data_IF_339546868994
#
_entry.id   IF_339546868994
#
_cell.length_a   1.000
_cell.length_b   1.000
_cell.length_c   1.000
_cell.angle_alpha   90.00
_cell.angle_beta   90.00
_cell.angle_gamma   90.00
#
_symmetry.space_group_name_H-M   'P 1'
#
loop_
_entity.id
_entity.type
_entity.pdbx_description
1 polymer ?
#
# COMPACT_ATOMS: atom_id res chain seq x y z
N UNK A 1 -10.98 -1.59 12.13
CA UNK A 1 -10.05 0.05 12.28
C UNK A 1 -9.70 -0.47 13.84
N UNK A 2 -9.04 -0.27 13.87
CA UNK A 2 -8.03 0.15 15.26
C UNK A 2 -8.08 1.52 15.61
N UNK A 3 -8.38 1.51 17.30
CA UNK A 3 -8.82 2.55 18.34
C UNK A 3 -7.74 3.76 18.24
N UNK A 4 -6.50 2.90 17.73
CA UNK A 4 -5.13 3.77 17.81
C UNK A 4 -4.48 4.20 16.25
N UNK A 5 -5.44 4.30 15.74
CA UNK A 5 -4.96 4.35 14.01
C UNK A 5 -5.19 5.46 13.81
N UNK A 6 -4.40 6.26 13.07
CA UNK A 6 -4.50 8.15 12.40
C UNK A 6 -6.04 8.25 12.06
N UNK A 7 -6.87 7.38 11.61
CA UNK A 7 -8.46 7.89 11.08
C UNK A 7 -8.84 7.97 12.48
N UNK A 8 -8.85 7.54 13.55
CA UNK A 8 -9.71 7.52 15.01
C UNK A 8 -8.79 8.85 15.98
N UNK A 9 -7.85 9.12 15.97
CA UNK A 9 -7.06 9.96 16.66
C UNK A 9 -7.56 11.41 15.86
N UNK A 10 -7.44 12.17 17.04
CA UNK A 10 -7.60 13.89 16.62
C UNK A 10 -6.53 14.68 17.32
N UNK A 11 -5.96 16.02 17.56
CA UNK A 11 -5.50 16.79 17.81
C UNK A 11 -4.05 16.53 17.33
N UNK A 12 -3.14 16.94 18.69
CA UNK A 12 -1.63 16.30 18.27
C UNK A 12 -1.35 15.49 18.23
N UNK A 13 -2.08 14.31 18.62
CA UNK A 13 -1.49 12.85 18.09
C UNK A 13 -1.95 12.74 16.64
N UNK A 14 -2.72 12.49 16.31
CA UNK A 14 -3.46 12.59 14.64
C UNK A 14 -2.31 14.04 13.92
N UNK A 15 -1.78 14.72 14.16
CA UNK A 15 -1.13 15.92 13.20
C UNK A 15 0.66 14.97 14.03
N UNK A 16 1.20 14.05 14.75
CA UNK A 16 2.23 13.78 15.08
C UNK A 16 2.44 12.33 13.89
N UNK A 17 1.53 11.76 14.28
CA UNK A 17 1.57 10.33 13.02
C UNK A 17 0.88 10.85 11.75
N UNK A 18 0.33 11.73 11.40
CA UNK A 18 0.05 12.82 10.03
C UNK A 18 2.05 12.99 9.59
N UNK A 19 3.07 13.69 10.50
CA UNK A 19 3.85 13.92 9.91
C UNK A 19 4.63 13.18 10.05
N UNK A 20 4.76 12.01 10.58
CA UNK A 20 5.51 10.50 10.46
C UNK A 20 5.22 9.50 9.04
N UNK A 21 4.03 9.54 8.36
CA UNK A 21 3.58 9.14 7.50
C UNK A 21 3.43 10.12 6.33
N UNK A 22 3.66 11.49 6.38
CA UNK A 22 3.60 12.19 5.20
C UNK A 22 5.03 12.65 4.89
N UNK A 23 6.53 12.48 5.77
CA UNK A 23 7.78 12.39 5.63
C UNK A 23 8.27 11.21 4.82
N UNK A 24 7.12 10.10 4.36
CA UNK A 24 7.96 9.04 4.39
C UNK A 24 7.62 9.17 2.56
N UNK A 25 6.10 9.79 2.58
CA UNK A 25 5.56 10.17 1.20
C UNK A 25 6.02 11.69 0.88
N UNK A 26 7.54 11.95 1.38
CA UNK A 26 7.78 13.31 0.76
C UNK A 26 8.33 13.16 -0.95
N UNK A 27 8.43 13.76 -1.71
CA UNK A 27 9.56 13.78 -2.89
C UNK A 27 10.91 12.77 -3.19
N UNK A 28 11.27 13.25 -1.54
CA UNK A 28 12.69 12.03 -1.44
C UNK A 28 12.43 10.93 -1.06
N UNK A 29 11.06 10.50 -0.21
CA UNK A 29 10.63 9.20 -0.09
C UNK A 29 10.10 8.32 -1.64
N UNK A 30 9.62 9.19 -2.46
CA UNK A 30 9.33 8.72 -3.53
C UNK A 30 10.47 8.31 -4.62
N UNK A 31 11.43 9.15 -4.65
CA UNK A 31 12.44 9.14 -5.46
C UNK A 31 12.69 7.87 -5.15
N UNK A 32 13.35 7.35 -3.27
CA UNK A 32 13.79 6.39 -2.91
C UNK A 32 12.90 4.68 -3.42
N UNK A 33 11.25 5.01 -3.41
CA UNK A 33 10.42 4.14 -3.52
C UNK A 33 10.59 3.54 -5.08
N UNK A 34 10.41 3.77 -6.26
CA UNK A 34 10.41 3.92 -7.16
C UNK A 34 11.28 2.99 -7.73
N UNK A 35 12.57 2.93 -7.54
CA UNK A 35 13.79 1.48 -7.98
C UNK A 35 13.00 0.44 -7.28
N UNK A 36 12.70 0.52 -6.14
CA UNK A 36 11.66 -0.70 -5.70
C UNK A 36 10.63 -1.24 -5.64
N UNK A 37 9.77 -0.24 -6.02
CA UNK A 37 8.56 -0.58 -7.02
C UNK A 37 8.78 -1.34 -8.35
N UNK A 38 9.56 -0.67 -9.52
CA UNK A 38 9.97 -1.47 -10.55
C UNK A 38 10.67 -2.72 -10.49
N UNK A 39 11.83 -3.25 -8.99
CA UNK A 39 11.86 -4.18 -9.29
C UNK A 39 10.75 -5.41 -8.78
N UNK A 40 9.91 -4.90 -8.07
CA UNK A 40 8.66 -5.84 -7.34
C UNK A 40 7.69 -6.22 -8.15
N UNK A 41 7.72 -4.92 -9.09
CA UNK A 41 6.74 -5.35 -10.07
C UNK A 41 7.25 -6.29 -11.58
N UNK A 42 8.28 -6.21 -11.36
CA UNK A 42 9.04 -6.65 -12.89
C UNK A 42 8.64 -8.17 -11.98
N UNK A 43 9.66 -8.22 -11.03
CA UNK A 43 9.35 -9.82 -10.36
C UNK A 43 8.01 -10.50 -10.64
N UNK A 44 6.87 -9.74 -9.65
CA UNK A 44 5.14 -10.07 -9.98
C UNK A 44 5.03 -10.48 -11.47
N UNK A 45 5.27 -9.43 -12.48
CA UNK A 45 4.81 -10.15 -13.89
C UNK A 45 5.71 -10.92 -14.00
N UNK A 46 6.80 -11.19 -13.90
CA UNK A 46 7.64 -12.51 -14.49
C UNK A 46 7.57 -13.86 -13.95
N UNK A 47 6.88 -13.79 -12.55
CA UNK A 47 6.03 -14.90 -11.85
C UNK A 47 4.94 -14.92 -12.46
N UNK A 48 3.75 -14.17 -12.31
CA UNK A 48 2.65 -14.51 -12.92
C UNK A 48 1.69 -14.32 -14.07
N UNK A 49 2.86 -13.54 -15.06
CA UNK A 49 1.97 -13.36 -16.19
C UNK A 49 2.59 -13.72 -17.64
N UNK A 50 3.89 -13.59 -17.26
CA UNK A 50 4.87 -13.94 -18.45
C UNK A 50 4.37 -15.53 -19.16
N UNK A 51 4.42 -16.50 -18.71
CA UNK A 51 3.94 -17.57 -18.80
C UNK A 51 2.43 -18.41 -18.68
N UNK A 52 1.32 -17.51 -18.64
CA UNK A 52 0.11 -17.47 -18.22
C UNK A 52 -0.84 -16.92 -19.23
N UNK A 53 -1.41 -17.50 -20.35
CA UNK A 53 -1.87 -17.41 -21.19
C UNK A 53 -3.30 -16.23 -20.98
N UNK A 54 -4.02 -16.74 -19.67
CA UNK A 54 -4.89 -16.17 -19.22
C UNK A 54 -4.63 -15.63 -17.33
N UNK A 55 -4.81 -14.29 -16.89
CA UNK A 55 -4.79 -13.90 -15.86
C UNK A 55 -6.13 -13.36 -15.12
N UNK A 56 -6.12 -14.12 -13.72
CA UNK A 56 -7.36 -12.77 -13.19
C UNK A 56 -6.48 -11.74 -12.66
N UNK A 57 -6.76 -10.94 -13.57
CA UNK A 57 -6.49 -9.20 -13.81
C UNK A 57 -6.60 -8.74 -11.52
N UNK A 58 -7.74 -8.98 -11.44
CA UNK A 58 -8.01 -8.37 -9.86
C UNK A 58 -7.12 -8.98 -8.95
N UNK A 59 -7.52 -10.06 -8.86
CA UNK A 59 -6.28 -11.17 -7.80
C UNK A 59 -4.52 -10.35 -7.85
N UNK A 60 -4.44 -10.65 -9.60
CA UNK A 60 -3.42 -10.33 -9.35
C UNK A 60 -2.59 -8.81 -8.77
N UNK A 61 -3.44 -8.13 -9.10
CA UNK A 61 -3.40 -6.69 -8.86
C UNK A 61 -3.32 -6.45 -7.50
N UNK A 62 -4.11 -7.24 -7.01
CA UNK A 62 -4.39 -7.46 -5.57
C UNK A 62 -2.83 -7.73 -4.68
N UNK A 63 -2.55 -9.21 -5.15
CA UNK A 63 -1.22 -9.20 -5.00
C UNK A 63 0.06 -8.32 -5.08
N UNK A 64 0.09 -7.82 -6.14
CA UNK A 64 1.10 -6.90 -6.60
C UNK A 64 1.14 -5.92 -5.70
N UNK A 65 0.32 -5.28 -5.11
CA UNK A 65 -0.20 -4.01 -4.79
C UNK A 65 0.33 -3.94 -3.30
N UNK A 66 -0.39 -5.91 -2.31
CA UNK A 66 -0.25 -5.70 -1.23
C UNK A 66 0.86 -5.84 -1.09
N UNK A 67 2.41 -7.07 -1.90
CA UNK A 67 3.55 -6.74 -1.82
C UNK A 67 4.48 -5.47 -1.64
N UNK A 68 3.64 -4.28 -2.79
CA UNK A 68 4.43 -3.38 -2.90
C UNK A 68 4.38 -2.58 -1.74
N UNK A 69 3.14 -2.67 -0.77
CA UNK A 69 2.87 -1.77 0.38
C UNK A 69 3.66 -2.44 1.23
N UNK A 70 3.94 -4.07 1.26
CA UNK A 70 4.86 -4.61 2.61
C UNK A 70 6.27 -4.43 2.25
N UNK A 71 7.18 -4.13 1.16
CA UNK A 71 7.98 -4.34 0.87
C UNK A 71 8.70 -2.81 0.63
N UNK A 72 7.76 -1.78 -0.23
CA UNK A 72 8.13 -1.02 -0.94
C UNK A 72 7.49 0.33 0.70
N UNK A 73 6.46 0.55 1.35
CA UNK A 73 6.56 1.31 2.19
C UNK A 73 7.27 0.89 3.88
N UNK A 74 6.67 -0.41 4.00
CA UNK A 74 7.14 -0.84 5.40
C UNK A 74 8.59 -1.35 5.29
N UNK A 75 8.98 -2.39 4.24
CA UNK A 75 9.98 -2.82 4.60
C UNK A 75 10.27 -4.37 5.54
N UNK A 76 8.87 -4.54 5.49
CA UNK A 76 8.81 -5.93 6.10
C UNK A 76 9.11 -7.16 5.47
N UNK A 77 10.06 -7.85 5.77
CA UNK A 77 10.45 -9.11 4.91
C UNK A 77 9.75 -9.98 5.48
N UNK A 78 7.89 -10.12 5.33
CA UNK A 78 7.32 -11.29 5.66
C UNK A 78 6.83 -11.74 4.42
N UNK A 79 6.75 -13.09 4.11
CA UNK A 79 6.35 -13.16 2.38
C UNK A 79 4.81 -12.69 2.51
N UNK A 80 4.50 -12.49 1.54
CA UNK A 80 3.01 -11.79 1.16
C UNK A 80 2.25 -12.65 0.75
N UNK A 81 2.52 -13.46 0.52
CA UNK A 81 1.24 -14.94 0.23
C UNK A 81 1.00 -15.59 1.59
N UNK A 82 1.72 -15.37 2.53
CA UNK A 82 1.30 -15.92 4.28
C UNK A 82 0.50 -14.81 4.84
N UNK A 83 0.29 -13.56 4.36
CA UNK A 83 -0.26 -12.51 5.46
C UNK A 83 -1.61 -12.20 4.37
N UNK A 84 -1.65 -12.56 3.27
CA UNK A 84 -2.26 -11.90 2.30
C UNK A 84 -3.87 -12.48 2.43
N UNK A 85 -4.16 -13.67 2.67
CA UNK A 85 -5.51 -14.15 3.22
C UNK A 85 -5.44 -13.66 4.45
N UNK A 86 -4.71 -13.71 5.19
CA UNK A 86 -5.58 -13.34 6.95
C UNK A 86 -5.56 -11.38 6.55
N UNK A 87 -5.03 -10.38 5.95
CA UNK A 87 -5.47 -8.96 5.69
C UNK A 87 -6.77 -9.02 4.85
N UNK A 88 -6.91 -9.81 3.80
CA UNK A 88 -8.16 -10.45 3.19
C UNK A 88 -9.21 -10.19 3.87
N UNK A 89 -9.27 -11.56 4.82
CA UNK A 89 -10.32 -11.01 6.32
C UNK A 89 -10.65 -10.16 6.77
N UNK A 90 -9.55 -9.01 7.10
CA UNK A 90 -9.61 -8.15 8.15
C UNK A 90 -10.58 -7.20 7.31
N UNK A 91 -10.35 -6.92 6.02
CA UNK A 91 -11.25 -6.15 5.09
C UNK A 91 -12.26 -6.53 4.63
N UNK A 92 -12.21 -7.87 5.05
CA UNK A 92 -14.18 -8.42 4.39
C UNK A 92 -15.05 -7.85 6.19
N UNK A 93 -14.27 -8.03 7.31
CA UNK A 93 -15.19 -7.42 8.71
C UNK A 93 -15.22 -6.19 8.66
N UNK A 94 -14.24 -4.90 7.96
CA UNK A 94 -14.49 -3.73 8.26
C UNK A 94 -15.62 -2.92 7.88
N UNK A 95 -16.27 -3.99 6.09
CA UNK A 95 -17.60 -3.35 5.55
C UNK A 95 -18.11 -4.38 6.07
N UNK A 96 -18.13 -5.22 6.77
CA UNK A 96 -19.30 -5.69 7.65
C UNK A 96 -20.51 -5.24 8.59
N UNK A 97 -22.00 -5.68 9.26
CA UNK A 97 -22.24 -4.93 10.18
C UNK A 97 -21.59 -5.72 11.48
N UNK A 98 -21.23 -5.19 12.34
CA UNK A 98 -20.92 -5.45 14.21
C UNK A 98 -21.46 -6.37 14.41
N UNK A 99 -21.78 -7.63 14.11
CA UNK A 99 -22.35 -8.94 14.48
C UNK A 99 -21.53 -9.45 14.99
N UNK A 100 -21.13 -9.87 16.28
CA UNK A 100 -20.23 -10.78 16.71
C UNK A 100 -20.43 -12.36 17.12
N UNK A 101 -21.39 -13.03 16.32
CA UNK A 101 -21.63 -14.59 16.09
C UNK A 101 -20.55 -15.31 15.42
N UNK A 102 -20.53 -16.56 15.93
CA UNK A 102 -19.47 -17.58 15.51
C UNK A 102 -20.17 -17.90 13.78
N UNK A 103 -18.75 -17.35 13.32
CA UNK A 103 -18.54 -17.61 11.87
C UNK A 103 -18.89 -16.25 10.44
N UNK A 104 -19.50 -15.24 11.06
CA UNK A 104 -20.00 -14.32 10.93
C UNK A 104 -18.88 -13.64 9.85
N UNK A 105 -18.97 -12.42 9.62
CA UNK A 105 -17.20 -11.83 8.16
C UNK A 105 -17.14 -11.14 9.90
N UNK A 106 -17.29 -10.71 10.93
CA UNK A 106 -17.06 -9.78 11.84
C UNK A 106 -16.23 -10.63 13.11
N UNK A 107 -16.66 -11.63 13.43
CA UNK A 107 -16.10 -12.62 14.42
C UNK A 107 -14.65 -13.26 13.36
N UNK A 108 -14.78 -13.55 11.62
CA UNK A 108 -13.49 -14.15 11.29
C UNK A 108 -12.49 -12.65 11.31
N UNK A 109 -12.80 -11.33 10.94
CA UNK A 109 -11.89 -10.20 11.22
C UNK A 109 -11.36 -10.64 12.68
N UNK A 110 -12.09 -10.34 13.36
CA UNK A 110 -11.45 -10.35 14.88
C UNK A 110 -10.18 -10.96 14.87
N UNK A 111 -10.46 -12.68 14.91
CA UNK A 111 -9.24 -13.65 14.64
C UNK A 111 -8.64 -13.12 13.74
N UNK A 112 -8.92 -12.89 12.71
CA UNK A 112 -7.30 -12.69 11.95
C UNK A 112 -6.75 -11.03 11.89
N UNK A 113 -7.41 -10.00 12.55
CA UNK A 113 -7.13 -9.04 13.41
C UNK A 113 -6.32 -9.22 14.60
N UNK A 114 -6.35 -10.27 15.37
CA UNK A 114 -5.18 -10.71 16.87
C UNK A 114 -4.06 -11.49 15.96
N UNK A 115 -4.65 -12.58 15.16
CA UNK A 115 -2.92 -13.18 13.90
C UNK A 115 -2.29 -12.12 13.70
N UNK A 116 -2.72 -10.56 12.84
CA UNK A 116 -1.86 -9.83 11.52
C UNK A 116 -1.13 -9.08 13.12
N UNK A 117 -2.04 -8.68 14.26
CA UNK A 117 -1.19 -8.19 15.55
C UNK A 117 -0.29 -8.86 16.42
N UNK A 118 -0.23 -10.21 16.24
CA UNK A 118 0.86 -10.69 16.90
C UNK A 118 1.97 -10.63 15.97
N UNK A 119 1.90 -10.84 14.74
CA UNK A 119 3.39 -11.19 13.91
C UNK A 119 3.53 -9.48 13.34
N UNK A 120 2.66 -8.28 13.74
CA UNK A 120 3.08 -6.87 13.60
C UNK A 120 4.07 -7.00 15.23
N UNK A 121 3.37 -7.24 16.37
CA UNK A 121 4.45 -6.56 17.36
C UNK A 121 5.80 -7.38 17.71
N UNK A 122 6.04 -9.00 16.54
CA UNK A 122 6.99 -9.39 16.77
C UNK A 122 7.58 -8.62 15.58
N UNK A 123 7.64 -8.46 15.14
CA UNK A 123 8.65 -7.00 14.06
C UNK A 123 8.38 -5.92 14.38
N UNK A 124 7.77 -5.26 15.28
CA UNK A 124 8.19 -4.28 15.94
C UNK A 124 9.22 -4.26 16.74
N UNK A 125 9.17 -5.28 17.46
CA UNK A 125 9.75 -5.26 18.77
C UNK A 125 11.36 -5.96 18.30
N UNK A 126 11.39 -6.62 16.69
CA UNK A 126 12.59 -6.92 16.26
C UNK A 126 13.27 -5.77 15.58
N UNK A 127 12.49 -4.90 14.98
CA UNK A 127 13.25 -3.94 14.83
C UNK A 127 13.37 -2.79 15.95
N UNK A 128 12.54 -2.24 16.47
CA UNK A 128 13.25 -1.85 17.41
C UNK A 128 14.53 -2.29 18.64
N UNK A 129 14.92 -3.31 18.70
CA UNK A 129 15.99 -4.23 19.39
C UNK A 129 17.16 -3.83 18.49
N UNK A 130 16.92 -4.22 16.82
CA UNK A 130 18.15 -4.01 15.81
C UNK A 130 18.42 -2.59 16.30
N UNK A 131 17.59 -1.16 16.29
CA UNK A 131 17.65 0.23 15.97
C UNK A 131 18.49 0.40 17.14
N UNK A 132 18.01 0.30 18.78
CA UNK A 132 18.59 0.56 19.62
C UNK A 132 19.97 0.06 20.00
N UNK A 133 19.95 -1.24 19.44
CA UNK A 133 21.50 -1.78 19.54
C UNK A 133 22.53 -0.96 18.32
N UNK A 134 22.10 -0.52 17.91
CA UNK A 134 22.83 0.13 16.07
C UNK A 134 23.31 -0.77 14.98
N UNK A 135 22.74 -1.71 15.02
CA UNK A 135 22.31 -2.83 14.00
C UNK A 135 21.59 -2.24 12.58
N UNK A 136 20.69 -1.18 12.89
CA UNK A 136 19.62 -0.81 11.67
C UNK A 136 19.63 0.90 11.55
N UNK A 137 20.26 1.62 10.58
CA UNK A 137 19.80 2.81 10.64
C UNK A 137 18.57 2.83 9.58
N UNK A 138 18.04 4.25 9.81
CA UNK A 138 17.10 4.73 9.24
C UNK A 138 16.52 4.90 7.80
N UNK A 139 16.35 3.57 7.08
CA UNK A 139 16.36 3.30 5.88
C UNK A 139 15.39 3.85 4.99
N UNK A 140 14.84 5.48 5.72
CA UNK A 140 14.05 6.15 5.12
C UNK A 140 12.21 5.28 5.34
N UNK A 141 12.14 3.93 5.29
CA UNK A 141 10.67 3.38 5.02
C UNK A 141 9.80 3.60 6.39
N UNK A 142 8.57 3.49 6.19
CA UNK A 142 7.37 4.26 6.79
C UNK A 142 7.80 3.18 8.18
N UNK A 143 7.90 1.83 8.50
CA UNK A 143 8.13 1.35 9.18
C UNK A 143 9.34 1.33 10.52
N UNK A 144 10.31 2.14 9.68
CA UNK A 144 11.95 2.35 10.46
C UNK A 144 11.35 3.62 11.27
N UNK A 145 10.23 4.43 10.59
CA UNK A 145 10.42 5.73 11.18
C UNK A 145 9.14 5.87 12.24
N UNK A 146 8.13 4.88 11.75
CA UNK A 146 7.42 4.04 12.97
C UNK A 146 8.02 4.14 14.32
N UNK A 147 9.03 2.97 14.25
CA UNK A 147 9.48 2.52 15.21
C UNK A 147 10.55 3.20 15.93
N UNK A 148 10.97 4.69 15.55
CA UNK A 148 11.88 5.36 15.69
C UNK A 148 11.05 6.41 16.64
N UNK A 149 9.86 6.20 16.02
CA UNK A 149 9.23 7.39 16.74
C UNK A 149 8.77 7.16 17.94
N UNK A 150 8.21 5.17 18.13
CA UNK A 150 7.81 4.28 19.26
C UNK A 150 9.34 4.68 20.32
N UNK A 151 10.85 4.37 19.84
CA UNK A 151 11.82 4.46 20.58
C UNK A 151 11.71 6.02 21.17
N UNK A 152 11.38 7.33 20.84
CA UNK A 152 11.29 8.42 21.05
C UNK A 152 9.85 8.41 22.31
N UNK A 153 9.20 7.90 22.18
CA UNK A 153 8.36 8.15 23.18
C UNK A 153 6.93 8.87 22.58
N UNK A 154 6.96 9.23 21.58
CA UNK A 154 6.00 9.85 20.42
C UNK A 154 4.75 9.48 20.40
N UNK A 155 4.88 7.75 20.17
CA UNK A 155 3.75 7.33 20.08
C UNK A 155 3.77 5.81 20.51
N UNK A 156 2.82 5.19 20.41
CA UNK A 156 3.06 3.61 21.12
C UNK A 156 2.59 2.50 20.38
N UNK A 157 3.46 1.38 20.81
CA UNK A 157 3.57 -0.19 19.98
C UNK A 157 1.94 -0.19 19.46
N UNK A 158 1.10 -0.10 20.18
CA UNK A 158 0.14 -0.03 19.60
C UNK A 158 -0.88 0.80 17.94
N UNK A 159 -0.22 1.96 18.55
CA UNK A 159 -0.16 2.64 17.72
C UNK A 159 0.29 2.51 16.00
N UNK A 160 1.65 2.39 16.07
CA UNK A 160 2.46 0.89 15.97
C UNK A 160 1.63 0.17 14.66
N UNK A 161 1.38 -0.84 15.17
CA UNK A 161 0.53 -1.94 14.71
C UNK A 161 -0.76 -1.51 14.42
N UNK A 162 -1.53 -0.23 14.82
CA UNK A 162 -3.17 -0.23 14.21
C UNK A 162 -2.35 0.97 12.79
N UNK A 163 -1.32 1.59 12.60
CA UNK A 163 -1.25 2.47 11.93
C UNK A 163 -0.32 1.43 10.22
N UNK A 164 0.24 0.10 10.64
CA UNK A 164 0.63 -0.11 9.66
C UNK A 164 -0.33 -1.24 8.93
N UNK A 165 -1.25 -1.89 9.77
CA UNK A 165 -2.82 -2.47 9.63
C UNK A 165 -3.60 -1.32 8.36
N UNK A 166 -4.09 -0.12 8.89
CA UNK A 166 -4.92 0.64 8.63
C UNK A 166 -4.09 1.25 7.10
N UNK A 167 -2.90 1.18 7.15
CA UNK A 167 -2.16 1.41 5.61
C UNK A 167 -1.83 0.70 4.65
N UNK A 168 -1.49 -0.49 5.20
CA UNK A 168 -1.72 -1.85 4.30
C UNK A 168 -3.19 -2.23 3.61
N UNK A 169 -4.21 -1.77 4.34
CA UNK A 169 -5.63 -1.81 3.97
C UNK A 169 -5.96 -0.85 2.74
N UNK A 170 -5.51 1.03 3.22
CA UNK A 170 -5.62 1.70 2.17
C UNK A 170 -4.88 1.62 0.86
N UNK A 171 -3.82 1.12 1.30
CA UNK A 171 -3.10 1.33 -0.04
C UNK A 171 -3.24 0.49 -1.07
N UNK A 172 -3.39 -0.87 -0.55
CA UNK A 172 -3.83 -2.03 -1.38
C UNK A 172 -5.47 -2.02 -1.74
N UNK A 173 -6.14 -2.24 -1.40
CA UNK A 173 -7.55 -2.35 -1.64
C UNK A 173 -8.20 -1.06 -2.93
N UNK A 174 -7.57 0.34 -2.60
CA UNK A 174 -8.07 0.94 -3.16
C UNK A 174 -7.45 1.36 -4.60
N UNK A 175 -5.74 0.92 -4.64
CA UNK A 175 -4.78 0.95 -5.81
C UNK A 175 -5.04 -0.65 -6.64
N UNK A 176 -5.02 -1.28 -5.99
CA UNK A 176 -6.04 -2.51 -6.54
C UNK A 176 -7.27 -2.52 -7.51
N UNK A 177 -7.88 -2.17 -7.47
CA UNK A 177 -9.09 -1.76 -7.69
C UNK A 177 -9.16 -0.44 -8.92
N UNK A 178 -8.69 0.64 -8.99
CA UNK A 178 -8.10 1.45 -9.54
C UNK A 178 -7.41 1.01 -10.85
N UNK A 179 -5.92 0.16 -10.68
CA UNK A 179 -5.17 -0.43 -11.76
C UNK A 179 -6.18 -1.23 -12.37
N UNK A 180 -6.90 -2.29 -11.99
CA UNK A 180 -7.82 -2.88 -12.72
C UNK A 180 -8.91 -2.53 -12.91
N UNK A 181 -9.25 -0.76 -12.75
CA UNK A 181 -9.95 -0.54 -13.40
C UNK A 181 -9.97 0.42 -15.07
N UNK A 182 -8.34 0.22 -14.71
CA UNK A 182 -7.71 1.46 -15.85
C UNK A 182 -7.36 0.14 -16.71
N UNK A 183 -7.04 -0.89 -16.82
CA UNK A 183 -6.76 -1.69 -17.80
C UNK A 183 -8.20 -2.49 -18.49
N UNK A 184 -9.41 -2.26 -17.84
CA UNK A 184 -10.98 -2.42 -18.07
C UNK A 184 -11.17 -1.55 -19.46
N UNK A 185 -10.83 0.02 -18.73
CA UNK A 185 -11.24 1.10 -19.70
C UNK A 185 -10.11 1.22 -21.07
N UNK A 186 -9.16 0.54 -20.71
CA UNK A 186 -8.28 0.71 -21.17
C UNK A 186 -8.20 -0.53 -22.88
N UNK A 187 -8.92 -1.69 -22.37
CA UNK A 187 -9.15 -2.86 -23.30
C UNK A 187 -10.24 -2.19 -24.11
N UNK A 188 -11.09 -1.58 -23.56
CA UNK A 188 -12.56 -1.32 -24.43
C UNK A 188 -11.99 0.22 -25.51
N UNK A 189 -11.22 0.93 -24.76
CA UNK A 189 -10.77 2.29 -25.63
C UNK A 189 -9.36 2.41 -26.15
N UNK A 190 -9.45 1.33 -27.09
CA UNK A 190 -7.67 0.72 -28.00
C UNK A 190 -7.32 2.37 -28.78
N UNK A 191 -7.93 3.38 -29.14
CA UNK A 191 -7.23 5.16 -29.27
C UNK A 191 -5.98 5.19 -28.43
N UNK A 192 -6.89 5.31 -27.05
CA UNK A 192 -6.43 5.72 -25.49
C UNK A 192 -5.03 5.12 -25.61
N UNK A 193 -5.19 3.64 -25.23
CA UNK A 193 -4.05 2.29 -25.31
C UNK A 193 -3.10 3.02 -26.48
N UNK A 194 -3.53 3.09 -27.69
CA UNK A 194 -2.72 3.55 -28.53
C UNK A 194 -1.61 4.63 -28.19
N UNK A 195 -2.37 5.82 -27.69
CA UNK A 195 -1.27 6.78 -27.60
C UNK A 195 -0.81 6.26 -26.04
N UNK A 196 -1.33 5.84 -24.86
CA UNK A 196 -0.78 5.41 -23.74
C UNK A 196 1.18 4.54 -24.05
N UNK A 197 1.02 3.73 -25.32
CA UNK A 197 1.90 3.10 -25.11
C UNK A 197 3.10 3.91 -26.20
N UNK A 198 2.71 4.64 -27.03
CA UNK A 198 3.99 5.36 -27.46
C UNK A 198 4.14 6.89 -26.91
N UNK A 199 3.84 6.78 -25.68
CA UNK A 199 4.23 7.49 -24.58
C UNK A 199 5.29 7.23 -23.93
N UNK A 200 4.89 5.76 -23.15
CA UNK A 200 5.80 4.80 -22.37
C UNK A 200 6.62 4.13 -23.87
N UNK A 201 6.60 3.96 -24.87
CA UNK A 201 8.09 3.49 -25.80
C UNK A 201 8.38 5.18 -26.03
N UNK A 202 8.26 5.85 -25.84
CA UNK A 202 9.00 7.28 -26.36
C UNK A 202 10.01 7.30 -24.44
N UNK A 203 9.27 7.34 -22.94
CA UNK A 203 10.29 7.12 -22.08
C UNK A 203 11.31 5.79 -22.73
N UNK A 204 11.40 4.86 -22.68
CA UNK A 204 11.63 3.30 -22.93
C UNK A 204 12.95 3.51 -24.26
N UNK A 205 12.57 4.31 -24.98
CA UNK A 205 13.82 4.77 -25.70
C UNK A 205 14.71 5.67 -24.88
N UNK A 206 14.60 6.33 -24.43
CA UNK A 206 15.40 6.82 -23.55
C UNK A 206 16.06 6.62 -22.52
N UNK A 207 16.14 5.30 -22.31
CA UNK A 207 16.18 3.93 -21.15
C UNK A 207 17.64 3.00 -21.68
N UNK A 208 18.90 2.96 -20.29
CA UNK A 208 19.12 2.16 -21.14
C UNK A 208 18.71 0.59 -21.06
N UNK A 209 19.07 -0.56 -21.17
CA UNK A 209 18.96 -1.93 -20.70
C UNK A 209 19.16 -2.43 -19.39
N UNK A 210 17.72 -2.92 -18.57
CA UNK A 210 17.88 -3.05 -17.51
C UNK A 210 17.77 -1.99 -16.36
N UNK A 211 17.80 -0.64 -17.13
CA UNK A 211 17.70 0.75 -16.13
C UNK A 211 15.84 1.19 -15.91
N UNK A 212 16.09 0.84 -14.59
CA UNK A 212 14.96 1.22 -13.50
C UNK A 212 14.16 2.76 -14.13
N UNK A 213 12.90 2.78 -13.99
CA UNK A 213 12.23 4.11 -13.95
C UNK A 213 12.86 5.12 -13.00
N UNK A 214 12.97 6.42 -13.43
CA UNK A 214 13.17 7.50 -12.65
C UNK A 214 12.12 8.21 -11.73
N UNK A 215 12.07 9.02 -10.75
CA UNK A 215 10.81 10.12 -10.51
C UNK A 215 10.32 10.83 -11.72
N UNK A 216 12.21 10.87 -12.31
CA UNK A 216 11.89 11.85 -13.38
C UNK A 216 11.03 11.56 -14.62
N UNK A 217 11.12 10.64 -14.13
CA UNK A 217 10.62 9.40 -15.94
C UNK A 217 9.11 9.63 -15.92
N UNK A 218 8.73 9.11 -14.35
CA UNK A 218 7.41 9.17 -13.54
C UNK A 218 6.39 10.52 -14.31
N UNK A 219 6.88 11.52 -14.22
CA UNK A 219 6.48 12.80 -14.21
C UNK A 219 6.40 13.21 -15.74
N UNK A 220 7.02 12.39 -16.48
CA UNK A 220 6.71 13.05 -18.03
C UNK A 220 5.64 11.72 -18.14
N UNK A 221 5.09 10.83 -17.59
CA UNK A 221 4.30 10.04 -17.79
C UNK A 221 2.56 11.03 -18.06
N UNK A 222 2.61 12.25 -18.86
CA UNK A 222 1.65 13.17 -18.42
C UNK A 222 0.12 12.31 -19.30
N UNK A 223 0.52 11.65 -20.02
CA UNK A 223 -1.19 11.41 -20.46
C UNK A 223 -1.40 9.75 -19.86
N UNK A 224 -0.51 8.82 -18.93
CA UNK A 224 -1.02 7.90 -18.57
C UNK A 224 -1.13 8.66 -17.31
N UNK A 225 -1.57 9.78 -16.78
CA UNK A 225 -1.84 10.82 -15.73
C UNK A 225 -3.20 11.16 -15.73
N UNK A 226 -3.47 11.57 -17.32
CA UNK A 226 -4.93 11.54 -17.70
C UNK A 226 -5.71 10.33 -17.21
N UNK A 227 -5.05 9.62 -18.25
CA UNK A 227 -5.69 8.49 -18.31
C UNK A 227 -6.12 7.41 -16.72
N UNK A 228 -5.34 7.72 -15.77
CA UNK A 228 -5.57 7.67 -14.25
C UNK A 228 -6.39 8.24 -13.58
N UNK A 229 -6.43 9.50 -13.40
CA UNK A 229 -7.36 10.48 -13.10
C UNK A 229 -8.72 10.08 -14.00
N UNK A 230 -8.93 9.99 -15.49
CA UNK A 230 -10.20 9.88 -15.99
C UNK A 230 -10.57 8.61 -15.66
N UNK A 231 -10.40 7.30 -15.05
CA UNK A 231 -10.38 6.60 -14.41
C UNK A 231 -11.17 6.20 -13.55
N UNK A 232 -10.30 6.96 -12.05
CA UNK A 232 -10.85 7.28 -11.12
C UNK A 232 -12.34 8.23 -11.10
N UNK A 233 -12.19 9.58 -12.36
CA UNK A 233 -13.43 10.01 -12.41
C UNK A 233 -14.50 9.35 -12.30
N UNK A 234 -14.48 8.09 -13.46
CA UNK A 234 -15.52 7.31 -13.55
C UNK A 234 -15.97 5.76 -12.84
N UNK A 235 -15.13 5.24 -12.13
CA UNK A 235 -14.62 4.38 -11.61
C UNK A 235 -13.80 4.68 -10.02
N UNK A 236 -14.73 5.41 -9.14
CA UNK A 236 -13.83 6.03 -7.74
C UNK A 236 -13.48 5.02 -7.34
N UNK A 237 -12.54 4.75 -6.87
CA UNK A 237 -12.60 3.57 -5.38
C UNK A 237 -13.36 3.77 -4.29
N UNK A 238 -13.43 5.01 -3.97
CA UNK A 238 -14.04 5.21 -2.71
C UNK A 238 -15.14 6.11 -2.98
N UNK A 239 -16.42 5.94 -2.74
CA UNK A 239 -17.55 6.35 -2.89
C UNK A 239 -18.14 7.42 -1.69
N UNK A 240 -17.82 7.68 -0.63
CA UNK A 240 -18.39 8.12 -0.17
C UNK A 240 -17.41 8.19 1.04
N UNK A 241 -17.45 9.76 1.91
CA UNK A 241 -17.10 10.07 3.02
C UNK A 241 -17.85 10.43 4.49
N UNK A 242 -17.21 9.92 5.90
CA UNK A 242 -18.27 10.06 6.54
C UNK A 242 -17.70 11.52 7.21
N UNK A 243 -18.16 12.60 7.96
CA UNK A 243 -18.44 13.31 8.68
C UNK A 243 -19.18 14.16 10.49
N UNK A 244 -18.29 13.92 10.98
CA UNK A 244 -18.92 14.53 12.09
C UNK A 244 -18.84 15.65 12.34
N UNK A 245 -20.16 16.36 12.09
CA UNK A 245 -20.12 17.94 12.82
C UNK A 245 -20.06 17.70 14.35
N UNK A 246 -18.85 19.01 14.37
CA UNK A 246 -18.82 19.24 16.06
C UNK A 246 -19.60 20.54 16.17
N UNK A 247 -21.11 20.14 17.04
CA UNK A 247 -21.28 20.61 17.70
C UNK A 247 -20.84 21.49 19.12
#
# INVERSE_FOLDING_TARGET
MGRNSIMEKQGDSHRCLHGIITSTLSITGLQAMVPRMCSSIQKHLQKNWQHNKEISLYRSTKMLTFTIVLECLFGIGIEPETLFGVFERVLEGVLSPPVNFPGSKFSREKKARTEIEKVLITEVRGKREEMEGGRDEEDGMLFSKLVAALIRDEITEDEVVDNVVLLVFAAHDTTSYAITMTFKMLATYPDCYSLLLKEHEDIARNKKPGEYLTLEDVKKMEYTWQVARETMRLCPPIFWFLQKSNN
#
